data_IF_608693309905
#
_entry.id   IF_608693309905
#
_cell.length_a   1.000
_cell.length_b   1.000
_cell.length_c   1.000
_cell.angle_alpha   90.00
_cell.angle_beta   90.00
_cell.angle_gamma   90.00
#
_symmetry.space_group_name_H-M   'P 1'
#
loop_
_entity.id
_entity.type
_entity.pdbx_description
1 polymer ?
#
# COMPACT_ATOMS: atom_id res chain seq x y z
N UNK A 1 -28.39 -13.56 4.16
CA UNK A 1 -29.03 -12.66 4.84
C UNK A 1 -30.34 -12.18 3.71
N UNK A 2 -31.77 -11.70 4.48
CA UNK A 2 -32.25 -10.76 3.04
C UNK A 2 -32.45 -9.16 3.18
N UNK A 3 -32.86 -8.81 2.20
CA UNK A 3 -32.23 -7.28 1.72
C UNK A 3 -34.20 -6.95 2.27
N UNK A 4 -34.35 -5.97 2.86
CA UNK A 4 -35.34 -4.66 3.42
C UNK A 4 -35.82 -4.01 2.83
N UNK A 5 -37.06 -3.63 2.34
CA UNK A 5 -38.06 -2.48 1.75
C UNK A 5 -36.48 -1.29 1.40
N UNK A 6 -36.13 -1.04 0.30
CA UNK A 6 -34.96 0.15 -0.10
C UNK A 6 -33.71 -0.20 0.15
N UNK A 7 -33.36 -1.97 0.60
CA UNK A 7 -31.95 -1.99 0.72
C UNK A 7 -31.55 -2.30 -0.60
N UNK A 8 -30.24 -2.18 -1.15
CA UNK A 8 -29.87 -2.35 -2.94
C UNK A 8 -28.51 -3.20 -2.58
N UNK A 9 -28.50 -4.50 -3.55
CA UNK A 9 -26.78 -5.17 -3.24
C UNK A 9 -26.37 -4.31 -4.22
N UNK A 10 -25.29 -3.70 -3.57
CA UNK A 10 -24.28 -2.60 -3.98
C UNK A 10 -23.03 -3.49 -4.72
N UNK A 11 -22.99 -4.67 -4.26
CA UNK A 11 -21.65 -5.79 -5.09
C UNK A 11 -22.54 -7.35 -4.68
N UNK A 12 -22.49 -7.45 -5.80
CA UNK A 12 -22.44 -9.06 -5.60
C UNK A 12 -21.31 -9.91 -4.64
N UNK A 13 -21.68 -11.05 -4.36
CA UNK A 13 -20.49 -11.90 -3.40
C UNK A 13 -18.97 -12.01 -4.26
N UNK A 14 -18.04 -11.23 -3.61
CA UNK A 14 -16.78 -11.53 -4.46
C UNK A 14 -15.62 -12.19 -3.32
N UNK A 15 -15.12 -12.93 -3.78
CA UNK A 15 -13.95 -13.19 -3.16
C UNK A 15 -12.78 -12.50 -2.69
N UNK A 16 -12.56 -12.57 -1.17
CA UNK A 16 -11.67 -11.69 -0.65
C UNK A 16 -10.25 -11.66 -1.18
N UNK A 17 -9.59 -10.40 -1.59
CA UNK A 17 -8.50 -10.41 -2.30
C UNK A 17 -7.01 -11.10 -0.90
N UNK A 18 -6.43 -11.93 -1.70
CA UNK A 18 -5.31 -12.43 -0.74
C UNK A 18 -3.69 -11.76 -1.31
N UNK A 19 -3.36 -11.48 -0.42
CA UNK A 19 -2.09 -10.28 -1.00
C UNK A 19 -0.88 -11.40 -0.30
N UNK A 20 0.01 -12.09 -1.94
CA UNK A 20 1.03 -12.93 -1.21
C UNK A 20 2.38 -12.23 -0.69
N UNK A 21 2.93 -13.09 -0.08
CA UNK A 21 4.35 -12.63 0.24
C UNK A 21 5.28 -11.83 -1.30
N UNK A 22 5.81 -11.10 -0.60
CA UNK A 22 6.96 -10.42 -1.19
C UNK A 22 5.78 -9.17 -2.50
N UNK A 23 4.64 -8.85 -2.10
CA UNK A 23 3.88 -8.03 -2.71
C UNK A 23 2.93 -7.23 -1.93
N UNK A 24 2.37 -5.96 -2.46
CA UNK A 24 1.12 -5.16 -1.53
C UNK A 24 0.90 -4.59 -2.34
N UNK A 25 -0.84 -4.30 -1.63
CA UNK A 25 -1.72 -3.47 -2.52
C UNK A 25 -1.20 -1.72 -1.68
N UNK A 26 -0.96 -1.18 -2.90
CA UNK A 26 -1.18 0.50 -3.03
C UNK A 26 -2.46 1.28 -2.31
N UNK A 27 -3.07 1.46 -1.26
CA UNK A 27 -4.47 1.98 -0.89
C UNK A 27 -4.46 3.21 -0.79
N UNK A 28 -5.16 3.59 -0.85
CA UNK A 28 -5.73 5.03 -1.33
C UNK A 28 -6.87 5.74 -0.63
N UNK A 29 -6.87 6.85 0.72
CA UNK A 29 -8.35 6.98 0.94
C UNK A 29 -8.76 8.09 0.26
N UNK A 30 -10.16 7.59 0.04
CA UNK A 30 -10.93 8.01 -0.74
C UNK A 30 -11.93 9.53 0.16
N UNK A 31 -11.95 9.32 1.33
CA UNK A 31 -12.63 10.11 2.19
C UNK A 31 -12.17 10.09 3.60
N UNK A 32 -11.78 11.41 4.86
CA UNK A 32 -11.43 11.43 6.24
C UNK A 32 -11.96 10.35 6.90
N UNK A 33 -11.06 9.67 7.37
CA UNK A 33 -11.44 8.25 8.67
C UNK A 33 -11.13 7.84 9.45
N UNK A 34 -10.81 7.58 10.19
CA UNK A 34 -10.04 7.01 11.65
C UNK A 34 -9.95 5.47 11.47
N UNK A 35 -8.20 5.36 11.28
CA UNK A 35 -8.15 4.20 10.98
C UNK A 35 -8.17 2.99 12.08
N UNK A 36 -9.05 1.98 12.55
CA UNK A 36 -9.15 1.53 13.67
C UNK A 36 -8.21 0.95 13.64
N UNK A 37 -7.58 -0.20 12.84
CA UNK A 37 -6.14 -0.82 12.70
C UNK A 37 -4.82 -0.20 13.18
N UNK A 38 -4.57 1.01 12.33
CA UNK A 38 -3.58 1.79 12.69
C UNK A 38 -3.85 2.75 14.26
N UNK A 39 -4.99 2.99 14.35
CA UNK A 39 -5.15 4.03 15.18
C UNK A 39 -5.07 5.91 14.65
N UNK A 40 -4.11 5.66 13.52
CA UNK A 40 -4.51 6.93 12.66
C UNK A 40 -5.63 7.36 12.07
N UNK A 41 -5.63 8.70 12.04
CA UNK A 41 -6.76 9.75 11.35
C UNK A 41 -5.76 9.72 9.82
N UNK A 42 -6.63 9.39 9.11
CA UNK A 42 -6.25 9.12 7.64
C UNK A 42 -7.29 10.30 7.19
N UNK A 43 -6.38 10.87 6.02
CA UNK A 43 -7.07 12.03 4.68
C UNK A 43 -7.18 11.99 3.72
N UNK A 44 -7.79 12.37 2.96
CA UNK A 44 -8.50 12.15 1.99
C UNK A 44 -6.85 12.24 0.91
N UNK A 45 -6.85 11.40 -0.05
CA UNK A 45 -5.77 11.15 -0.38
C UNK A 45 -4.36 10.25 -0.35
N UNK A 46 -4.46 10.19 1.10
CA UNK A 46 -3.48 9.56 1.49
C UNK A 46 -3.22 8.05 0.91
N UNK A 47 -2.20 7.64 0.87
CA UNK A 47 -2.01 6.22 0.58
C UNK A 47 -0.85 5.63 1.30
N UNK A 48 -0.90 4.39 1.06
CA UNK A 48 -0.02 3.31 2.45
C UNK A 48 0.26 2.08 1.37
N UNK A 49 0.82 1.40 2.41
CA UNK A 49 0.65 -0.02 1.90
C UNK A 49 0.34 -1.30 2.54
N UNK A 50 -0.96 -2.20 2.03
CA UNK A 50 -0.94 -3.14 2.79
C UNK A 50 -0.12 -4.60 2.25
N UNK A 51 0.82 -4.82 3.05
CA UNK A 51 1.98 -5.52 2.93
C UNK A 51 1.60 -7.16 2.99
N UNK A 52 1.35 -8.34 1.79
CA UNK A 52 1.24 -9.51 2.81
C UNK A 52 2.00 -10.09 3.17
N UNK A 53 2.06 -11.12 3.35
CA UNK A 53 0.85 -12.58 3.56
C UNK A 53 0.06 -12.06 3.97
N UNK A 54 -1.50 -11.04 3.60
CA UNK A 54 -2.53 -11.34 4.10
C UNK A 54 -3.72 -10.96 3.29
N UNK A 55 -5.10 -11.33 3.68
CA UNK A 55 -5.92 -11.15 3.37
C UNK A 55 -6.94 -9.94 3.60
N UNK A 56 -6.82 -8.85 2.36
CA UNK A 56 -7.10 -7.86 2.75
C UNK A 56 -8.55 -7.46 2.55
N UNK A 57 -9.29 -6.80 3.45
CA UNK A 57 -10.97 -6.99 4.39
C UNK A 57 -11.19 -5.44 3.35
N UNK A 58 -11.59 -5.60 2.22
CA UNK A 58 -12.07 -4.17 1.39
C UNK A 58 -12.96 -2.95 2.68
N UNK A 59 -12.19 -1.59 2.80
CA UNK A 59 -12.70 -0.50 3.11
C UNK A 59 -13.88 0.71 2.46
N UNK A 60 -14.94 0.47 3.14
CA UNK A 60 -15.59 1.68 2.13
C UNK A 60 -14.94 2.82 1.56
N UNK A 61 -14.28 3.48 2.71
CA UNK A 61 -13.18 4.54 2.54
C UNK A 61 -12.09 4.71 1.66
N UNK A 62 -12.08 3.39 1.17
CA UNK A 62 -10.37 2.76 0.94
C UNK A 62 -10.19 2.02 -0.49
N UNK A 63 -9.34 2.78 -1.79
CA UNK A 63 -9.55 2.62 -2.96
C UNK A 63 -8.41 1.78 -2.86
N UNK A 64 -7.67 0.55 -3.62
CA UNK A 64 -7.07 -0.01 -4.18
C UNK A 64 -6.47 0.05 -5.40
N UNK A 65 -5.43 1.04 -5.55
CA UNK A 65 -4.84 1.59 -7.04
C UNK A 65 -4.48 0.34 -7.50
N UNK A 66 -3.27 0.02 -6.79
CA UNK A 66 -2.40 -1.07 -7.79
C UNK A 66 -2.08 -2.11 -6.60
N UNK A 67 -1.61 -3.43 -7.13
CA UNK A 67 -0.28 -4.41 -6.62
C UNK A 67 0.66 -3.87 -6.83
N UNK A 68 1.92 -4.07 -5.87
CA UNK A 68 2.93 -3.87 -6.44
C UNK A 68 3.70 -5.12 -5.48
N UNK A 69 4.75 -5.10 -6.23
CA UNK A 69 5.37 -6.73 -6.47
C UNK A 69 6.81 -5.96 -5.71
N UNK A 70 8.01 -6.53 -5.09
CA UNK A 70 8.82 -6.43 -4.56
C UNK A 70 10.14 -7.01 -6.00
N UNK A 71 10.76 -5.65 -5.89
CA UNK A 71 11.99 -5.87 -7.30
C UNK A 71 12.89 -6.73 -6.42
N UNK A 72 13.68 -7.93 -6.87
CA UNK A 72 14.69 -9.05 -6.75
C UNK A 72 15.98 -8.29 -7.08
N UNK A 73 16.68 -7.87 -5.93
CA UNK A 73 18.17 -7.09 -6.27
C UNK A 73 19.49 -8.49 -6.01
N UNK A 74 19.26 -8.32 -6.80
CA UNK A 74 20.96 -9.73 -7.04
C UNK A 74 22.03 -8.96 -6.48
N UNK A 75 23.73 -9.85 -6.75
CA UNK A 75 24.57 -9.24 -6.24
C UNK A 75 25.22 -8.45 -7.23
N UNK A 76 26.11 -7.45 -6.41
CA UNK A 76 26.19 -6.54 -7.47
C UNK A 76 25.40 -5.65 -8.68
N UNK A 77 24.36 -5.81 -7.71
CA UNK A 77 22.80 -4.98 -8.54
C UNK A 77 22.07 -4.00 -7.75
N UNK A 78 21.94 -2.75 -7.67
CA UNK A 78 21.17 -1.71 -7.13
C UNK A 78 19.56 -1.49 -7.74
N UNK A 79 18.85 -1.17 -6.86
CA UNK A 79 17.58 -0.14 -6.95
C UNK A 79 18.01 1.16 -7.39
N UNK A 80 17.49 2.07 -7.98
CA UNK A 80 17.04 3.62 -7.88
C UNK A 80 16.15 3.77 -7.72
N UNK A 81 15.65 5.07 -6.08
CA UNK A 81 14.14 4.50 -5.83
C UNK A 81 14.64 6.49 -6.28
N UNK A 82 13.37 7.32 -6.20
CA UNK A 82 13.11 8.42 -6.11
C UNK A 82 11.72 8.63 -4.90
N UNK A 83 11.65 9.38 -3.87
CA UNK A 83 11.06 10.12 -3.60
C UNK A 83 10.16 11.09 -4.07
N UNK A 84 8.64 10.65 -4.40
CA UNK A 84 7.17 11.84 -4.07
C UNK A 84 7.15 12.43 -3.25
N UNK A 85 7.17 12.29 -2.17
CA UNK A 85 7.45 12.93 -0.96
C UNK A 85 7.90 12.85 0.06
N UNK A 86 8.21 13.47 1.16
CA UNK A 86 9.01 13.39 2.03
C UNK A 86 8.47 12.29 2.58
N UNK A 87 9.51 11.11 2.95
CA UNK A 87 9.01 9.82 3.98
C UNK A 87 10.34 9.30 4.36
N UNK A 88 10.43 8.59 5.19
CA UNK A 88 11.80 7.81 5.83
C UNK A 88 11.50 6.46 4.90
N UNK A 89 12.97 6.10 4.43
CA UNK A 89 13.30 4.90 4.15
C UNK A 89 13.49 3.57 4.77
N UNK A 90 13.21 2.41 4.16
CA UNK A 90 13.18 1.14 4.74
C UNK A 90 14.70 1.16 5.77
N UNK A 91 15.41 2.48 5.62
CA UNK A 91 16.85 2.09 6.59
C UNK A 91 17.35 3.24 7.66
N UNK A 92 15.44 3.78 7.59
CA UNK A 92 15.32 5.09 9.12
C UNK A 92 15.99 6.28 8.26
N UNK A 93 15.89 6.69 7.33
CA UNK A 93 16.57 7.61 6.99
C UNK A 93 16.05 8.62 6.23
N UNK A 94 15.73 9.89 6.63
CA UNK A 94 14.31 10.78 6.18
C UNK A 94 14.94 11.03 4.69
N UNK A 95 13.85 11.18 3.63
CA UNK A 95 13.95 11.51 2.41
C UNK A 95 13.33 12.90 1.97
N UNK A 96 14.30 14.01 1.54
CA UNK A 96 12.78 15.07 0.84
C UNK A 96 12.13 14.33 -0.31
N UNK A 97 11.50 15.38 -0.97
CA UNK A 97 10.74 15.36 -2.19
C UNK A 97 11.79 15.42 -3.49
N UNK A 98 11.98 14.44 -4.33
CA UNK A 98 13.10 14.33 -5.33
C UNK A 98 13.76 14.07 -5.01
N UNK A 99 14.72 13.55 -4.02
CA UNK A 99 15.60 12.89 -3.48
C UNK A 99 15.65 11.48 -4.01
N UNK A 100 17.02 11.37 -4.67
CA UNK A 100 17.42 10.08 -5.24
C UNK A 100 18.39 9.22 -4.69
N UNK A 101 17.86 7.89 -4.38
CA UNK A 101 18.79 7.02 -3.77
C UNK A 101 18.96 5.59 -4.15
N UNK A 102 20.30 5.07 -3.75
CA UNK A 102 20.61 3.25 -4.31
C UNK A 102 20.01 2.52 -3.20
N UNK A 103 19.56 1.28 -3.24
CA UNK A 103 19.61 0.56 -2.60
C UNK A 103 20.20 -0.76 -2.89
N UNK A 104 20.76 -1.07 -2.46
CA UNK A 104 22.17 -2.54 -2.74
C UNK A 104 21.53 -3.80 -2.03
N UNK A 105 20.83 -3.91 -0.55
CA UNK A 105 21.48 -4.77 0.02
C UNK A 105 19.80 -6.11 -0.97
N UNK A 106 20.98 -7.24 -0.88
CA UNK A 106 20.55 -8.28 -1.82
C UNK A 106 19.01 -9.11 -1.29
N UNK A 107 18.53 -9.60 -2.30
CA UNK A 107 16.88 -10.22 -1.66
C UNK A 107 15.59 -9.26 -2.37
N UNK A 108 14.29 -9.50 -2.30
CA UNK A 108 13.51 -8.59 -2.20
C UNK A 108 13.16 -7.44 -1.67
N UNK A 109 12.66 -6.41 -2.14
CA UNK A 109 12.74 -4.94 -1.98
C UNK A 109 11.33 -4.71 -2.53
N UNK A 110 10.27 -4.08 -1.48
CA UNK A 110 9.26 -4.06 -1.72
C UNK A 110 9.61 -2.17 -1.39
N UNK A 111 9.36 -1.53 -2.82
CA UNK A 111 9.23 -0.28 -2.43
C UNK A 111 7.74 0.40 -1.55
N UNK A 112 8.69 1.35 -0.82
CA UNK A 112 6.94 1.93 0.09
C UNK A 112 6.26 2.89 -0.61
N UNK A 113 4.97 3.58 -0.13
CA UNK A 113 3.53 4.09 -1.10
C UNK A 113 4.65 5.04 -1.75
N UNK A 114 4.98 6.10 -1.50
CA UNK A 114 5.75 7.39 -2.29
C UNK A 114 6.67 6.90 -2.88
N UNK A 115 7.55 5.87 -3.14
CA UNK A 115 8.55 5.90 -3.57
C UNK A 115 8.55 5.25 -5.53
N UNK A 116 9.10 5.77 -6.47
CA UNK A 116 9.50 5.60 -7.58
C UNK A 116 10.31 4.51 -7.91
#
# INVERSE_FOLDING_TARGET
FQLYPGEILRQPVTPLKVVPANSALRLKAILDFDDETTKEQRHAGDEWLFEGPATYIPRKEVSVEEQIRATVIGPNQAIRLGAKKELIDRTGQQRVTGEEWLVKKTGAYLPLAYVN
#
